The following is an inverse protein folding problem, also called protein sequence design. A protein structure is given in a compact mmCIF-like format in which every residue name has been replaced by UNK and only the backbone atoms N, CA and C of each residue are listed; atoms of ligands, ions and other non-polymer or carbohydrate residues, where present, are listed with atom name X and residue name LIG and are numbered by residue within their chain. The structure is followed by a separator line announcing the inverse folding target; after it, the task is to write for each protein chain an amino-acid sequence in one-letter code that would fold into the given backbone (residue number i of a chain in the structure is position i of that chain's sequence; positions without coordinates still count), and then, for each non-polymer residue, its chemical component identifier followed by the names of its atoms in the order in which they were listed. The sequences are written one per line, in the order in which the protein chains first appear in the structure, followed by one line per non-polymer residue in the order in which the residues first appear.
data_IF_733438592327
#
_entry.id   IF_733438592327
#
_cell.length_a   1.000
_cell.length_b   1.000
_cell.length_c   1.000
_cell.angle_alpha   90.00
_cell.angle_beta   90.00
_cell.angle_gamma   90.00
#
_symmetry.space_group_name_H-M   'P 1'
#
loop_
_entity.id
_entity.type
_entity.pdbx_description
1 polymer ?
#
# COMPACT_ATOMS: atom_id res chain seq x y z
N UNK A 1 11.08 -11.39 16.00
CA UNK A 1 10.66 -10.50 17.28
C UNK A 1 10.29 -11.40 18.41
N UNK A 2 10.33 -11.59 19.89
CA UNK A 2 9.65 -11.84 20.77
C UNK A 2 8.18 -11.25 20.91
N UNK A 3 7.23 -11.93 21.90
CA UNK A 3 6.13 -11.16 21.89
C UNK A 3 6.13 -9.94 22.64
N UNK A 4 7.24 -9.67 23.70
CA UNK A 4 7.38 -8.80 25.19
C UNK A 4 8.22 -7.48 23.35
N UNK A 5 8.77 -7.82 22.80
CA UNK A 5 9.60 -6.64 22.16
C UNK A 5 8.24 -6.28 21.12
N UNK A 6 7.40 -6.82 20.86
CA UNK A 6 6.14 -6.68 19.79
C UNK A 6 5.38 -5.73 20.55
N UNK A 7 4.83 -6.14 22.01
CA UNK A 7 4.14 -5.05 22.73
C UNK A 7 4.79 -3.90 23.04
N UNK A 8 5.91 -3.96 23.42
CA UNK A 8 6.71 -2.15 23.07
C UNK A 8 6.85 -1.48 21.88
N UNK A 9 6.49 -2.22 20.78
CA UNK A 9 6.79 -1.87 19.65
C UNK A 9 5.62 -1.51 19.25
N UNK A 10 4.26 -1.68 19.66
CA UNK A 10 2.98 -1.21 19.47
C UNK A 10 2.86 -0.19 20.02
N UNK A 11 3.16 -0.07 22.16
CA UNK A 11 2.61 0.86 22.57
C UNK A 11 3.82 2.12 21.65
N UNK A 12 4.93 1.94 21.66
CA UNK A 12 5.96 2.96 20.92
C UNK A 12 5.30 3.63 19.62
N UNK A 13 4.92 3.04 18.67
CA UNK A 13 4.09 3.13 17.89
C UNK A 13 2.77 3.73 17.87
N UNK A 14 2.07 3.18 18.78
CA UNK A 14 0.53 4.11 19.06
C UNK A 14 1.14 5.37 19.84
N UNK A 15 2.08 5.88 20.54
CA UNK A 15 2.01 7.03 21.46
C UNK A 15 2.83 7.97 20.48
N UNK A 16 3.39 7.50 19.29
CA UNK A 16 3.81 8.07 17.74
C UNK A 16 2.48 8.94 16.99
N UNK A 17 1.70 7.77 17.18
CA UNK A 17 0.72 7.74 15.66
C UNK A 17 -0.56 8.72 16.86
N UNK A 18 -0.69 8.62 18.14
CA UNK A 18 -1.83 9.34 18.50
C UNK A 18 -2.79 8.31 18.74
N UNK A 19 -2.80 6.98 18.66
CA UNK A 19 -3.83 5.66 18.54
C UNK A 19 -4.44 5.71 19.87
N UNK A 20 -5.59 5.95 20.34
CA UNK A 20 -5.68 5.47 21.44
C UNK A 20 -6.79 4.02 21.93
N UNK A 21 -7.02 3.79 20.21
CA UNK A 21 -7.69 2.27 20.48
C UNK A 21 -7.05 0.86 21.45
N UNK A 22 -7.84 0.33 21.47
CA UNK A 22 -7.16 -1.12 22.14
C UNK A 22 -6.98 -1.97 20.83
N UNK A 23 -5.63 -2.19 20.70
CA UNK A 23 -5.54 -3.38 19.83
C UNK A 23 -4.85 -4.59 20.49
N UNK A 24 -5.72 -5.61 19.77
CA UNK A 24 -5.21 -6.96 20.47
C UNK A 24 -4.41 -7.41 19.28
N UNK A 25 -3.02 -8.08 19.94
CA UNK A 25 -2.22 -8.46 19.28
C UNK A 25 -2.24 -10.54 19.17
N UNK A 26 -2.60 -11.19 17.91
CA UNK A 26 -2.84 -12.27 18.05
C UNK A 26 -1.85 -13.38 16.92
N UNK A 27 -1.17 -13.95 17.77
CA UNK A 27 -0.14 -14.77 16.55
C UNK A 27 -0.89 -15.69 15.54
N UNK A 28 -0.55 -15.71 14.18
CA UNK A 28 -1.11 -16.09 13.10
C UNK A 28 -0.11 -16.76 12.66
N UNK A 29 -0.42 -18.05 11.89
CA UNK A 29 0.20 -18.16 10.65
C UNK A 29 0.47 -17.98 9.30
N UNK A 30 -0.10 -16.86 9.00
CA UNK A 30 -0.94 -16.42 7.37
C UNK A 30 0.64 -16.37 6.81
N UNK A 31 -0.47 -15.89 5.38
CA UNK A 31 1.04 -15.82 4.15
C UNK A 31 1.59 -14.31 4.53
N UNK A 32 1.38 -13.45 5.50
CA UNK A 32 1.75 -12.12 5.30
C UNK A 32 2.12 -11.58 7.16
N UNK A 33 3.70 -11.15 7.53
CA UNK A 33 4.08 -10.91 8.75
C UNK A 33 2.92 -9.82 9.51
N UNK A 34 2.53 -9.36 9.44
CA UNK A 34 1.21 -9.18 9.87
C UNK A 34 0.01 -8.77 9.20
N UNK A 35 -1.15 -8.60 9.67
CA UNK A 35 -2.81 -8.12 9.29
C UNK A 35 -3.34 -7.37 9.83
N UNK A 36 -3.65 -6.35 9.72
CA UNK A 36 -4.88 -6.01 10.62
C UNK A 36 -6.30 -6.27 10.06
N UNK A 37 -7.40 -6.21 11.20
CA UNK A 37 -8.29 -7.04 11.11
C UNK A 37 -9.55 -6.06 11.81
N UNK A 38 -10.52 -6.04 11.60
CA UNK A 38 -11.65 -5.44 12.69
C UNK A 38 -12.42 -6.06 13.08
N UNK A 39 -12.25 -6.31 14.30
CA UNK A 39 -13.17 -7.18 14.77
C UNK A 39 -14.93 -6.59 15.42
N UNK A 40 -15.45 -7.20 15.00
CA UNK A 40 -17.46 -6.06 14.99
C UNK A 40 -17.88 -6.65 15.99
N UNK A 41 -17.88 -7.45 16.68
CA UNK A 41 -18.20 -8.09 18.60
C UNK A 41 -17.42 -6.95 19.17
N UNK A 42 -16.15 -7.38 19.30
CA UNK A 42 -15.79 -6.85 20.55
C UNK A 42 -15.25 -5.32 20.14
N UNK A 43 -15.68 -4.94 18.68
CA UNK A 43 -15.14 -3.28 18.17
C UNK A 43 -13.79 -2.86 18.81
N UNK A 44 -12.91 -3.39 18.00
CA UNK A 44 -11.71 -3.41 18.56
C UNK A 44 -10.82 -4.33 17.14
N UNK A 45 -9.57 -3.44 16.83
CA UNK A 45 -8.63 -3.68 16.14
C UNK A 45 -7.71 -5.01 16.44
N UNK A 46 -7.17 -5.76 15.38
CA UNK A 46 -6.56 -7.46 15.63
C UNK A 46 -5.67 -7.15 14.95
N UNK A 47 -4.52 -7.28 15.35
CA UNK A 47 -3.15 -7.27 14.62
C UNK A 47 -2.76 -8.50 14.41
N UNK A 48 -3.27 -9.38 13.74
CA UNK A 48 -2.53 -10.62 13.17
C UNK A 48 -1.00 -10.76 13.04
N UNK A 49 0.17 -11.52 13.47
CA UNK A 49 1.28 -11.66 13.15
C UNK A 49 2.38 -12.76 13.61
N UNK A 50 3.54 -12.51 12.71
CA UNK A 50 4.37 -13.75 12.94
C UNK A 50 5.32 -13.25 13.47
N UNK A 51 6.04 -14.79 14.36
CA UNK A 51 7.23 -14.76 14.60
C UNK A 51 8.54 -14.05 14.05
N UNK A 52 8.43 -13.53 12.88
CA UNK A 52 9.65 -12.68 12.41
C UNK A 52 9.23 -11.55 11.99
N UNK A 53 8.21 -10.90 12.41
CA UNK A 53 7.36 -9.74 12.27
C UNK A 53 8.47 -8.81 12.32
N UNK A 54 8.89 -7.57 11.36
CA UNK A 54 9.96 -6.91 11.41
C UNK A 54 8.88 -5.38 11.80
N UNK A 55 9.65 -4.57 12.60
CA UNK A 55 9.72 -3.15 12.95
C UNK A 55 8.23 -2.24 11.72
N UNK A 56 8.85 -1.99 10.49
CA UNK A 56 8.28 -0.99 9.71
C UNK A 56 6.60 -2.07 9.94
N UNK A 57 6.54 -3.15 9.54
CA UNK A 57 5.41 -3.91 9.04
C UNK A 57 4.10 -3.69 10.21
N UNK A 58 4.36 -3.69 11.44
CA UNK A 58 3.27 -3.36 12.47
C UNK A 58 3.49 -1.90 12.58
N UNK A 59 3.96 -1.37 12.50
CA UNK A 59 4.16 0.36 12.18
C UNK A 59 3.01 0.52 10.99
N UNK A 60 2.91 0.06 9.79
CA UNK A 60 2.51 0.03 8.48
C UNK A 60 1.04 -0.58 9.26
N UNK A 61 0.52 -1.33 9.26
CA UNK A 61 -0.25 -1.35 10.16
C UNK A 61 -1.44 -0.83 10.92
N UNK A 62 -0.60 -0.62 11.85
CA UNK A 62 -0.66 0.93 12.53
C UNK A 62 -1.27 2.26 11.73
N UNK A 63 -0.46 2.52 10.74
CA UNK A 63 -0.39 3.25 9.75
C UNK A 63 -1.75 3.30 9.42
N UNK A 64 -2.35 2.12 8.54
CA UNK A 64 -3.58 2.12 8.20
C UNK A 64 -4.94 2.73 9.22
N UNK A 65 -4.96 1.95 10.64
CA UNK A 65 -5.82 3.05 12.06
C UNK A 65 -5.73 4.63 11.31
N UNK A 66 -4.25 5.09 11.57
CA UNK A 66 -3.93 6.64 11.95
C UNK A 66 -4.24 7.14 10.78
N UNK A 67 -4.02 6.54 9.17
CA UNK A 67 -4.32 7.28 8.36
C UNK A 67 -6.47 7.08 8.10
N UNK A 68 -6.58 6.06 8.28
CA UNK A 68 -8.10 6.07 7.90
C UNK A 68 -8.69 6.95 8.81
N UNK A 69 -8.68 7.04 10.31
CA UNK A 69 -9.60 7.80 11.10
C UNK A 69 -8.93 9.31 11.66
N UNK A 70 -7.59 9.53 11.44
CA UNK A 70 -7.18 10.78 12.13
C UNK A 70 -6.85 11.78 10.96
N UNK A 71 -6.10 11.12 9.74
CA UNK A 71 -6.07 11.56 8.71
C UNK A 71 -6.75 11.97 7.49
N UNK A 72 -7.60 11.07 6.93
CA UNK A 72 -8.59 10.89 6.09
C UNK A 72 -10.23 11.08 6.79
N UNK A 73 -9.90 10.79 7.77
CA UNK A 73 -11.62 10.68 8.76
C UNK A 73 -12.51 9.43 7.49
N UNK A 74 -11.83 8.23 7.26
CA UNK A 74 -12.83 7.48 6.28
C UNK A 74 -12.39 6.15 6.68
N UNK A 75 -13.44 5.25 7.41
CA UNK A 75 -13.13 4.45 8.18
C UNK A 75 -12.69 3.31 7.05
N UNK A 76 -13.76 2.75 5.93
CA UNK A 76 -13.31 1.78 4.83
C UNK A 76 -11.86 2.11 4.54
N UNK A 77 -10.97 2.71 4.58
CA UNK A 77 -9.78 2.29 4.25
C UNK A 77 -8.76 2.05 5.06
N UNK A 78 -9.57 1.22 6.54
CA UNK A 78 -8.89 0.42 7.57
C UNK A 78 -9.76 -0.99 7.63
N UNK A 79 -10.63 -0.85 7.26
CA UNK A 79 -11.52 -2.25 7.38
C UNK A 79 -11.40 -3.02 5.83
N UNK A 80 -10.90 -4.01 6.50
CA UNK A 80 -10.87 -5.12 5.15
C UNK A 80 -12.05 -5.31 4.41
N UNK A 81 -12.32 -5.46 3.20
CA UNK A 81 -13.59 -5.72 2.63
C UNK A 81 -14.26 -7.45 2.54
N UNK A 82 -15.47 -7.40 2.29
CA UNK A 82 -15.77 -9.17 2.32
C UNK A 82 -15.41 -9.91 0.70
N UNK A 83 -14.79 -10.74 1.35
CA UNK A 83 -13.96 -11.52 -0.08
C UNK A 83 -15.13 -12.81 0.56
N UNK A 84 -15.14 -12.70 -0.88
CA UNK A 84 -15.84 -14.16 -2.15
C UNK A 84 -15.44 -14.90 -3.10
N UNK A 85 -14.55 -13.51 -4.22
CA UNK A 85 -13.87 -13.92 -5.11
C UNK A 85 -12.51 -14.23 -5.71
N UNK A 86 -11.79 -14.60 -6.53
CA UNK A 86 -10.49 -14.54 -6.71
C UNK A 86 -10.35 -13.07 -7.83
N UNK A 87 -11.32 -12.71 -8.40
CA UNK A 87 -11.48 -11.31 -9.16
C UNK A 87 -11.05 -10.03 -8.20
N UNK A 88 -11.90 -10.19 -7.17
CA UNK A 88 -12.13 -9.22 -6.24
C UNK A 88 -10.45 -8.95 -5.39
N UNK A 89 -9.90 -10.09 -5.40
CA UNK A 89 -8.57 -10.37 -4.75
C UNK A 89 -7.46 -9.99 -5.17
N UNK A 90 -7.42 -9.98 -6.83
CA UNK A 90 -6.28 -8.97 -7.13
C UNK A 90 -7.08 -7.91 -7.54
N UNK A 91 -8.14 -7.42 -7.99
CA UNK A 91 -8.40 -6.07 -7.38
C UNK A 91 -8.00 -5.18 -6.13
N UNK A 92 -8.09 -6.04 -5.28
CA UNK A 92 -7.85 -5.55 -3.69
C UNK A 92 -6.06 -5.45 -3.38
N UNK A 93 -5.36 -6.70 -4.13
CA UNK A 93 -4.00 -6.71 -4.04
C UNK A 93 -3.66 -4.61 -4.82
N UNK A 94 -4.16 -4.66 -6.19
CA UNK A 94 -3.75 -3.15 -6.02
C UNK A 94 -4.03 -2.04 -5.23
N UNK A 95 -5.40 -1.73 -4.85
CA UNK A 95 -5.62 -0.86 -3.94
C UNK A 95 -5.20 -0.87 -3.00
N UNK A 96 -4.79 -1.87 -2.47
CA UNK A 96 -4.35 -2.12 -0.67
C UNK A 96 -3.02 -1.42 -1.00
N UNK A 97 -2.37 -1.78 -2.29
CA UNK A 97 -1.00 -1.42 -2.24
C UNK A 97 -1.06 0.05 -2.93
N UNK A 98 -2.13 0.69 -3.41
CA UNK A 98 -2.14 2.39 -3.48
C UNK A 98 -2.49 2.84 -2.39
N UNK A 99 -3.77 1.96 -1.60
CA UNK A 99 -3.54 2.63 -0.07
C UNK A 99 -2.40 2.69 0.81
N UNK A 100 -1.74 1.86 0.82
CA UNK A 100 0.11 1.87 1.47
C UNK A 100 0.60 2.77 1.31
N UNK A 101 0.48 3.16 0.03
CA UNK A 101 1.40 4.03 -0.15
C UNK A 101 1.18 5.42 0.41
N UNK A 102 -0.57 5.86 0.47
CA UNK A 102 -1.01 6.73 1.29
C UNK A 102 -0.75 6.62 2.97
N UNK A 103 -0.78 5.67 3.51
CA UNK A 103 -0.26 4.88 5.01
C UNK A 103 0.93 5.57 4.83
N UNK A 104 2.15 4.61 3.78
CA UNK A 104 3.42 4.92 4.02
C UNK A 104 4.50 6.40 3.89
N UNK A 105 3.62 7.10 3.19
CA UNK A 105 3.49 8.48 2.74
C UNK A 105 3.31 9.46 4.55
N UNK A 106 1.85 9.15 4.61
CA UNK A 106 1.63 9.42 6.45
C UNK A 106 2.63 9.18 7.67
N UNK A 107 3.04 8.17 7.47
CA UNK A 107 4.06 7.15 8.37
C UNK A 107 5.67 8.23 8.05
N UNK A 108 6.03 8.66 7.39
CA UNK A 108 7.01 9.11 6.08
C UNK A 108 7.29 10.51 7.06
N UNK A 109 6.17 11.08 7.53
CA UNK A 109 5.91 12.30 8.67
C UNK A 109 6.70 11.97 9.76
N UNK A 110 6.97 11.14 10.02
CA UNK A 110 7.37 10.75 11.70
C UNK A 110 8.74 10.55 11.41
N UNK A 111 9.86 10.95 11.88
CA UNK A 111 11.29 10.60 11.49
C UNK A 111 11.16 9.11 12.31
N UNK A 112 11.01 8.49 13.21
CA UNK A 112 11.46 7.03 13.69
C UNK A 112 10.49 6.21 12.61
N UNK A 113 9.11 6.36 12.20
CA UNK A 113 8.88 5.79 11.63
C UNK A 113 9.48 5.38 10.00
N UNK A 114 9.79 6.78 9.30
CA UNK A 114 10.31 6.76 8.31
C UNK A 114 11.51 6.13 8.04
N UNK A 115 12.60 5.93 9.32
CA UNK A 115 13.86 5.48 9.80
C UNK A 115 13.23 3.62 9.83
N UNK A 116 11.87 3.17 10.03
CA UNK A 116 12.05 2.02 10.04
C UNK A 116 11.62 1.22 8.46
N UNK A 117 10.60 1.84 7.73
CA UNK A 117 10.02 2.55 6.73
C UNK A 117 11.48 2.17 5.44
N UNK A 118 12.05 2.99 5.62
CA UNK A 118 13.44 3.14 4.93
C UNK A 118 14.19 1.67 4.94
N UNK A 119 14.97 1.32 6.43
CA UNK A 119 15.30 0.40 6.56
C UNK A 119 14.63 -0.67 5.63
N UNK A 120 13.23 -0.96 5.94
CA UNK A 120 12.38 -1.76 5.24
C UNK A 120 12.96 -2.11 3.57
N UNK A 121 12.60 -1.16 3.53
CA UNK A 121 12.46 -1.08 1.43
C UNK A 121 14.27 -1.23 1.12
N UNK A 122 15.22 -0.72 1.54
CA UNK A 122 16.76 -0.96 1.36
C UNK A 122 17.65 -2.15 1.69
N UNK A 123 17.40 -2.90 2.85
CA UNK A 123 17.43 -4.00 3.34
C UNK A 123 16.62 -5.12 2.91
N UNK A 124 15.55 -5.02 2.33
CA UNK A 124 14.68 -6.26 1.85
C UNK A 124 14.73 -6.37 0.73
N UNK A 125 14.51 -4.93 0.11
CA UNK A 125 14.54 -5.22 -1.64
C UNK A 125 15.37 -4.62 -2.22
N UNK A 126 16.60 -3.37 -1.78
CA UNK A 126 17.39 -2.68 -2.51
C UNK A 126 18.47 -3.88 -2.43
N UNK A 127 18.53 -4.72 -1.02
CA UNK A 127 19.92 -5.06 -0.90
C UNK A 127 19.84 -6.63 -1.04
N UNK A 128 18.79 -7.22 -1.62
CA UNK A 128 18.71 -8.38 -2.44
C UNK A 128 18.38 -8.12 -3.57
N UNK A 129 18.45 -7.34 -4.09
CA UNK A 129 18.05 -6.47 -5.50
C UNK A 129 18.12 -7.20 -6.62
N UNK A 130 19.27 -8.30 -7.24
CA UNK A 130 19.25 -9.26 -7.86
C UNK A 130 18.12 -10.21 -7.35
N UNK A 131 17.69 -10.81 -6.95
CA UNK A 131 17.04 -12.19 -6.50
C UNK A 131 15.84 -11.49 -6.72
N UNK A 132 15.20 -10.23 -5.89
CA UNK A 132 14.33 -9.45 -6.29
C UNK A 132 14.24 -9.19 -7.68
N UNK A 133 15.00 -8.94 -8.99
CA UNK A 133 14.64 -8.66 -10.09
C UNK A 133 14.63 -10.11 -10.86
N UNK A 134 15.49 -10.97 -10.35
CA UNK A 134 14.82 -12.35 -10.86
C UNK A 134 13.52 -12.92 -10.16
N UNK A 135 12.78 -12.86 -9.65
CA UNK A 135 11.77 -13.00 -9.35
C UNK A 135 10.68 -12.24 -9.89
N UNK A 136 10.90 -10.93 -10.23
CA UNK A 136 10.19 -9.84 -10.94
C UNK A 136 9.92 -10.44 -12.39
N UNK A 137 10.88 -10.83 -13.01
CA UNK A 137 11.32 -11.69 -14.41
C UNK A 137 10.40 -13.25 -15.00
N UNK A 138 10.32 -13.75 -13.44
CA UNK A 138 9.52 -15.06 -14.04
C UNK A 138 8.37 -15.32 -12.95
N UNK A 139 8.03 -13.77 -12.83
CA UNK A 139 6.54 -13.79 -12.11
C UNK A 139 5.45 -13.58 -13.71
N UNK A 140 4.52 -13.96 -13.75
CA UNK A 140 3.69 -14.21 -14.82
C UNK A 140 2.10 -13.41 -14.31
N UNK A 141 2.19 -13.49 -13.14
CA UNK A 141 0.54 -12.50 -12.74
C UNK A 141 0.89 -11.22 -13.25
N UNK A 142 0.08 -10.63 -14.06
CA UNK A 142 -0.16 -9.14 -14.30
C UNK A 142 -0.12 -8.52 -12.87
N UNK A 143 -1.06 -8.44 -12.33
CA UNK A 143 -1.89 -7.72 -11.18
C UNK A 143 -0.70 -7.76 -10.33
N UNK A 144 -0.26 -8.25 -10.09
CA UNK A 144 0.92 -8.55 -8.93
C UNK A 144 2.30 -7.71 -9.71
N UNK A 145 2.64 -7.61 -10.39
CA UNK A 145 3.42 -6.70 -11.27
C UNK A 145 3.17 -5.51 -11.43
N UNK A 146 2.50 -5.03 -11.60
CA UNK A 146 1.42 -3.55 -11.71
C UNK A 146 1.55 -3.39 -10.03
N UNK A 147 1.47 -3.91 -9.21
CA UNK A 147 1.53 -3.40 -7.94
C UNK A 147 2.54 -3.44 -7.57
N UNK A 148 3.34 -4.32 -7.51
CA UNK A 148 4.22 -3.76 -7.35
C UNK A 148 5.43 -2.20 -7.92
N UNK A 149 5.03 -2.59 -8.96
CA UNK A 149 5.62 -0.88 -9.74
C UNK A 149 4.72 0.52 -9.44
N UNK A 150 3.01 -0.06 -9.06
CA UNK A 150 2.81 1.37 -8.23
C UNK A 150 3.31 1.94 -6.83
N UNK A 151 3.78 0.75 -6.18
CA UNK A 151 4.10 1.00 -4.82
C UNK A 151 5.48 1.50 -4.91
N UNK A 152 6.38 0.74 -5.62
CA UNK A 152 7.64 1.11 -5.66
C UNK A 152 7.70 2.63 -6.66
N UNK A 153 7.31 2.88 -7.81
CA UNK A 153 7.41 4.60 -8.22
C UNK A 153 6.89 5.37 -7.09
N UNK A 154 5.53 5.32 -6.29
CA UNK A 154 5.47 5.96 -5.81
C UNK A 154 6.31 6.38 -4.47
N UNK A 155 6.56 5.59 -3.82
CA UNK A 155 7.67 5.14 -2.79
C UNK A 155 8.69 6.14 -2.91
N UNK A 156 9.56 5.82 -4.30
CA UNK A 156 10.75 6.10 -4.63
C UNK A 156 10.68 7.68 -4.89
N UNK A 157 9.81 7.84 -5.77
CA UNK A 157 9.90 9.37 -6.11
C UNK A 157 8.98 9.96 -5.38
N UNK A 158 8.03 10.04 -4.62
CA UNK A 158 7.28 10.86 -3.91
C UNK A 158 6.94 10.74 -1.70
N UNK A 159 7.53 9.71 -1.51
CA UNK A 159 7.79 9.39 -0.24
C UNK A 159 9.04 9.02 0.62
N UNK A 160 10.23 8.13 -0.39
CA UNK A 160 11.49 8.86 0.30
C UNK A 160 12.36 10.13 -0.02
N UNK A 161 13.16 10.17 1.20
CA UNK A 161 13.69 11.43 1.09
C UNK A 161 14.42 11.58 0.06
N UNK A 162 14.80 12.87 -0.70
CA UNK A 162 15.58 12.70 -1.40
C UNK A 162 17.57 12.50 -1.76
N UNK A 163 18.15 12.88 0.17
CA UNK A 163 19.38 12.62 0.59
C UNK A 163 19.19 10.53 0.33
N UNK A 164 18.17 10.30 0.93
CA UNK A 164 18.26 8.55 0.81
C UNK A 164 17.87 7.71 -0.58
N UNK A 165 16.84 8.90 -1.62
CA UNK A 165 16.71 7.78 -2.35
C UNK A 165 18.28 8.20 -3.18
N UNK A 166 19.17 9.29 -3.39
CA UNK A 166 19.96 9.81 -3.84
C UNK A 166 21.51 8.94 -3.42
N UNK A 167 21.21 7.86 -2.36
CA UNK A 167 22.53 7.55 -1.74
C UNK A 167 21.46 5.64 -2.46
N UNK A 168 21.21 5.89 -3.31
CA UNK A 168 20.70 4.54 -3.46
C UNK A 168 20.61 4.67 -5.16
N UNK A 169 20.68 5.70 -5.85
CA UNK A 169 19.93 5.84 -6.62
C UNK A 169 19.80 4.66 -7.93
N UNK A 170 20.97 4.35 -8.32
CA UNK A 170 21.36 3.38 -9.31
C UNK A 170 20.39 2.51 -8.83
N UNK A 171 20.37 1.54 -7.93
CA UNK A 171 19.79 0.37 -7.63
C UNK A 171 18.35 0.67 -7.59
N UNK A 172 17.65 2.10 -6.93
CA UNK A 172 16.46 2.28 -7.35
C UNK A 172 15.76 2.05 -9.00
N UNK A 173 16.96 3.02 -9.79
CA UNK A 173 16.51 3.24 -11.11
C UNK A 173 15.98 1.38 -11.87
N UNK A 174 17.49 0.54 -11.50
CA UNK A 174 17.11 -0.53 -11.77
C UNK A 174 16.28 -1.40 -11.61
N UNK A 175 16.09 -1.23 -10.36
CA UNK A 175 14.10 -1.65 -9.93
C UNK A 175 13.45 -1.48 -10.92
N UNK A 176 13.39 -0.25 -10.73
CA UNK A 176 11.91 0.29 -11.92
C UNK A 176 12.16 0.16 -13.18
N UNK A 177 13.41 0.02 -14.07
CA UNK A 177 13.79 -0.15 -15.08
C UNK A 177 13.09 -1.74 -15.41
N UNK A 178 13.35 -2.66 -14.66
CA UNK A 178 13.10 -4.12 -14.54
C UNK A 178 11.57 -4.26 -14.57
N UNK A 179 10.89 -3.12 -13.50
CA UNK A 179 9.34 -3.54 -13.57
C UNK A 179 8.86 -3.06 -14.35
N UNK A 180 9.30 -1.81 -15.58
CA UNK A 180 8.56 -1.01 -17.16
C UNK A 180 9.02 -2.01 -17.67
N UNK A 181 10.46 -2.90 -18.19
CA UNK A 181 10.01 -3.89 -18.99
C UNK A 181 9.49 -5.08 -18.93
N UNK A 182 9.33 -5.49 -17.76
CA UNK A 182 8.18 -6.79 -17.59
C UNK A 182 6.46 -6.38 -17.63
N UNK A 183 6.62 -5.16 -17.31
CA UNK A 183 5.34 -4.18 -17.77
C UNK A 183 5.07 -4.36 -19.08
N UNK A 184 5.60 -3.82 -19.64
CA UNK A 184 5.73 -3.89 -21.09
C UNK A 184 5.34 -4.80 -21.76
N UNK A 185 6.45 -6.13 -21.48
CA UNK A 185 6.27 -7.38 -21.71
C UNK A 185 4.58 -7.88 -21.97
N UNK A 186 3.57 -7.35 -20.34
CA UNK A 186 2.69 -8.13 -20.06
C UNK A 186 1.45 -7.18 -21.16
N UNK A 187 2.26 -5.82 -21.26
CA UNK A 187 1.19 -5.17 -22.48
C UNK A 187 0.96 -5.73 -23.62
N UNK A 188 2.02 -6.33 -24.06
CA UNK A 188 2.42 -6.20 -25.82
C UNK A 188 3.59 -5.29 -26.00
N UNK A 189 4.20 -4.79 -25.35
CA UNK A 189 5.12 -3.27 -26.09
C UNK A 189 4.24 -1.90 -25.95
N UNK A 190 2.69 -2.29 -25.54
CA UNK A 190 2.17 -1.31 -25.46
C UNK A 190 2.87 -0.17 -24.70
N UNK A 191 3.42 1.07 -25.07
CA UNK A 191 4.61 2.38 -24.28
C UNK A 191 3.29 3.54 -24.27
N UNK A 192 2.29 3.34 -24.81
CA UNK A 192 1.27 4.59 -24.76
C UNK A 192 0.94 4.31 -23.45
N UNK A 193 -0.02 2.93 -23.08
CA UNK A 193 -0.26 2.48 -22.19
C UNK A 193 0.49 2.60 -20.81
N UNK A 194 1.88 2.25 -20.77
CA UNK A 194 2.70 2.51 -19.96
C UNK A 194 2.88 3.92 -19.60
N UNK A 195 3.58 4.92 -20.14
CA UNK A 195 3.58 6.19 -20.35
C UNK A 195 2.23 6.85 -20.08
N UNK A 196 0.86 6.36 -20.20
CA UNK A 196 -0.39 7.08 -19.54
C UNK A 196 -0.40 6.22 -17.63
N UNK A 197 0.21 4.72 -17.37
CA UNK A 197 0.25 4.65 -16.16
C UNK A 197 1.10 5.92 -15.37
N UNK A 198 2.13 5.94 -16.22
CA UNK A 198 3.01 6.89 -15.47
C UNK A 198 2.45 8.03 -15.06
N UNK A 199 2.06 8.94 -15.85
CA UNK A 199 1.01 9.90 -15.90
C UNK A 199 -0.01 10.09 -14.75
N UNK A 200 -0.58 9.31 -15.01
CA UNK A 200 -1.43 8.78 -14.02
C UNK A 200 -0.61 8.71 -12.48
N UNK A 201 0.35 7.99 -12.63
CA UNK A 201 1.09 7.75 -11.23
C UNK A 201 1.29 9.19 -10.27
N UNK A 202 2.38 9.79 -11.17
CA UNK A 202 2.59 11.15 -10.83
C UNK A 202 1.59 11.83 -10.33
N UNK A 203 0.54 11.77 -10.55
CA UNK A 203 -0.64 12.16 -9.91
C UNK A 203 -0.79 12.44 -8.30
N UNK A 204 -0.32 11.34 -8.17
CA UNK A 204 0.08 10.87 -6.35
C UNK A 204 0.58 12.66 -5.91
N UNK A 205 1.22 13.04 -6.38
CA UNK A 205 1.94 14.11 -5.76
C UNK A 205 0.93 15.12 -5.65
N UNK A 206 -0.34 15.47 -6.38
CA UNK A 206 -1.54 16.17 -6.16
C UNK A 206 -2.68 15.61 -5.41
N UNK A 207 -2.72 14.55 -4.47
CA UNK A 207 -3.17 14.02 -4.05
C UNK A 207 -3.12 13.61 -2.82
N UNK A 208 -1.42 13.15 -2.62
CA UNK A 208 -0.96 12.76 -1.41
C UNK A 208 -1.57 12.89 -0.03
N UNK A 209 -1.32 14.57 0.24
CA UNK A 209 -1.58 15.04 1.04
C UNK A 209 -3.74 15.69 1.35
N UNK A 210 -4.06 15.00 0.61
CA UNK A 210 -5.46 15.33 0.29
C UNK A 210 -5.97 14.60 2.03
N UNK A 211 -7.28 15.76 2.19
CA UNK A 211 -8.41 15.19 3.15
C UNK A 211 -9.37 14.57 2.50
N UNK A 212 -9.59 14.73 1.62
CA UNK A 212 -10.88 13.91 0.97
C UNK A 212 -11.29 12.93 0.29
N UNK A 213 -11.66 11.83 0.97
CA UNK A 213 -11.06 10.59 0.28
C UNK A 213 -11.97 10.17 -0.79
N UNK A 214 -13.02 11.32 -1.49
CA UNK A 214 -12.92 10.90 -2.72
C UNK A 214 -12.54 11.41 -3.84
N UNK A 215 -11.14 12.20 -3.46
CA UNK A 215 -10.04 12.46 -4.24
C UNK A 215 -8.71 11.26 -4.46
N UNK A 216 -8.73 10.36 -3.22
CA UNK A 216 -8.23 9.51 -3.48
C UNK A 216 -9.02 8.31 -3.96
N UNK A 217 -10.11 7.91 -4.00
CA UNK A 217 -10.44 7.15 -4.43
C UNK A 217 -10.86 7.37 -5.88
N UNK A 218 -10.78 8.82 -6.72
CA UNK A 218 -10.65 8.85 -7.65
C UNK A 218 -9.12 8.99 -8.72
N UNK A 219 -8.43 8.85 -7.50
CA UNK A 219 -6.79 8.73 -8.01
C UNK A 219 -7.04 7.09 -8.39
N UNK A 220 -7.25 6.32 -7.63
CA UNK A 220 -7.70 4.91 -7.70
C UNK A 220 -8.05 4.36 -9.01
N UNK A 221 -8.98 4.96 -9.63
CA UNK A 221 -10.18 4.56 -10.19
C UNK A 221 -9.41 5.20 -12.13
N UNK A 222 -8.39 6.36 -11.68
CA UNK A 222 -8.03 6.76 -12.91
C UNK A 222 -6.96 6.24 -13.39
N UNK A 223 -6.10 5.64 -12.58
CA UNK A 223 -4.81 4.62 -12.54
C UNK A 223 -5.15 3.56 -13.14
N UNK A 224 -6.15 2.43 -12.27
CA UNK A 224 -6.57 1.30 -12.61
C UNK A 224 -7.25 1.03 -14.26
N UNK A 225 -8.05 2.70 -14.69
CA UNK A 225 -8.27 2.42 -16.21
C UNK A 225 -7.39 2.76 -16.89
N UNK A 226 -5.99 3.31 -16.39
CA UNK A 226 -5.10 3.62 -17.06
C UNK A 226 -4.30 2.00 -17.85
N UNK A 227 -4.12 1.17 -16.67
CA UNK A 227 -3.51 -0.16 -16.89
C UNK A 227 -4.57 -1.05 -18.22
N UNK A 228 -5.37 -0.61 -18.12
CA UNK A 228 -6.76 -1.28 -19.32
C UNK A 228 -6.72 -2.87 -18.98
N UNK A 229 -6.59 -3.29 -17.83
CA UNK A 229 -6.59 -4.44 -17.57
C UNK A 229 -8.31 -4.92 -17.15
N UNK A 230 -9.25 -3.85 -16.41
CA UNK A 230 -10.77 -3.65 -15.97
C UNK A 230 -11.34 -2.86 -16.91
N UNK A 231 -12.21 -3.05 -17.44
CA UNK A 231 -13.27 -1.46 -17.68
C UNK A 231 -14.01 -1.14 -16.70
N UNK A 232 -14.05 0.10 -16.88
CA UNK A 232 -14.96 1.26 -16.38
C UNK A 232 -16.05 0.55 -15.35
N UNK A 233 -16.98 -0.53 -15.88
CA UNK A 233 -17.96 -0.91 -15.20
C UNK A 233 -17.75 -1.33 -13.96
N UNK A 234 -16.71 -2.65 -14.41
CA UNK A 234 -15.50 -3.53 -13.37
C UNK A 234 -15.23 -2.57 -12.12
N UNK A 235 -14.17 -1.79 -12.53
CA UNK A 235 -13.90 -0.83 -11.54
C UNK A 235 -14.51 -0.12 -10.76
N UNK A 236 -15.72 0.38 -11.45
CA UNK A 236 -16.81 1.02 -10.30
C UNK A 236 -17.61 -0.23 -9.34
N UNK A 237 -17.71 -1.21 -10.09
CA UNK A 237 -18.39 -2.46 -9.49
C UNK A 237 -17.06 -2.40 -7.91
N UNK A 238 -16.11 -2.95 -7.92
CA UNK A 238 -15.48 -3.52 -7.08
C UNK A 238 -14.94 -1.57 -5.85
N UNK A 239 -14.90 -1.15 -6.47
CA UNK A 239 -14.80 0.52 -5.71
C UNK A 239 -16.09 0.51 -4.58
N UNK A 240 -17.02 0.11 -5.30
CA UNK A 240 -18.67 -0.06 -4.36
C UNK A 240 -18.48 -1.28 -3.84
N UNK A 241 -17.50 -2.09 -3.55
CA UNK A 241 -17.65 -3.42 -2.58
C UNK A 241 -16.87 -2.65 -1.30
N UNK A 242 -15.76 -2.25 -1.75
CA UNK A 242 -14.81 -1.95 -0.88
C UNK A 242 -14.92 -0.94 -0.30
N UNK A 243 -15.33 0.45 -0.72
CA UNK A 243 -15.78 1.62 -0.06
C UNK A 243 -17.01 1.82 -0.32
N UNK A 244 -17.85 0.90 0.09
CA UNK A 244 -19.03 1.32 0.13
C UNK A 244 -19.98 2.62 0.46
N UNK A 245 -19.55 2.94 1.97
CA UNK A 245 -19.63 4.51 2.27
C UNK A 245 -19.17 6.35 1.62
N UNK A 246 -18.58 5.24 0.13
CA UNK A 246 -17.99 6.19 -0.68
C UNK A 246 -19.44 6.69 -1.79
N UNK A 247 -20.14 5.78 -1.90
CA UNK A 247 -20.83 5.89 -2.94
C UNK A 247 -22.08 7.27 -2.69
N UNK A 248 -22.13 7.17 -1.25
CA UNK A 248 -22.95 8.46 -0.46
C UNK A 248 -22.27 9.99 -0.44
N UNK A 249 -21.41 9.76 -1.16
CA UNK A 249 -20.39 10.86 -1.27
C UNK A 249 -20.69 11.68 -2.99
N UNK A 250 -20.67 10.49 -3.89
CA UNK A 250 -20.58 10.94 -5.38
C UNK A 250 -21.89 11.39 -5.37
N UNK A 251 -22.86 11.11 -4.98
CA UNK A 251 -24.31 11.53 -4.90
C UNK A 251 -24.95 12.92 -4.45
N UNK A 252 -24.26 13.65 -3.67
CA UNK A 252 -24.37 14.72 -3.04
C UNK A 252 -23.81 16.13 -4.40
N UNK A 253 -24.46 16.29 -4.73
CA UNK A 253 -24.09 17.44 -5.62
C UNK A 253 -25.65 18.31 -5.49
#
# INVERSE_FOLDING_TARGET
MNIDHIKKLLLEVKDILNIEEEIQLKRNSTRFQAELSWNEQSRNWIVYYEQSLKKFVLSHELGHIYYAKQWINFNDFAIPPPFNIRAERDFFLLVNNLLDCFVNHSLSKFSKLYTFYKEELFSYYLDNLDDFCLHIEKHSDKTKVLSWFFLFYIDFKYIIKEKDANSRREDIKRLLDKLKERILQILNNDNTTLDLIIERLDRFNDVKETRDPRLVIHYFVNLLLASNIWDKEQIMTQIKIFFPNCVNLIKKK
#
